data_IF_765612889115
#
_entry.id   IF_765612889115
#
_cell.length_a   1.000
_cell.length_b   1.000
_cell.length_c   1.000
_cell.angle_alpha   90.00
_cell.angle_beta   90.00
_cell.angle_gamma   90.00
#
_symmetry.space_group_name_H-M   'P 1'
#
loop_
_entity.id
_entity.type
_entity.pdbx_description
1 polymer ?
#
# COMPACT_ATOMS: atom_id res chain seq x y z
N UNK A 1 2.87 18.36 -1.89
CA UNK A 1 3.83 17.11 -0.87
C UNK A 1 2.81 16.62 -0.17
N UNK A 2 2.51 15.07 -0.48
CA UNK A 2 1.67 13.92 0.67
C UNK A 2 1.68 14.09 1.56
N UNK A 3 0.84 13.85 2.60
CA UNK A 3 1.48 13.35 3.86
C UNK A 3 1.66 11.92 4.12
N UNK A 4 1.42 11.51 2.93
CA UNK A 4 1.63 9.81 2.96
C UNK A 4 3.66 9.45 2.77
N UNK A 5 4.01 8.70 3.55
CA UNK A 5 5.38 8.73 3.35
C UNK A 5 6.19 7.42 3.78
N UNK A 6 6.76 6.54 3.32
CA UNK A 6 7.48 5.56 2.82
C UNK A 6 7.41 5.20 4.47
N UNK A 7 7.50 5.71 5.71
CA UNK A 7 8.04 5.27 6.85
C UNK A 7 6.26 4.83 7.47
N UNK A 8 5.26 5.81 7.06
CA UNK A 8 4.00 5.50 7.12
C UNK A 8 3.34 4.27 6.59
N UNK A 9 3.56 3.50 5.39
CA UNK A 9 3.51 2.26 4.57
C UNK A 9 3.69 1.62 5.34
N UNK A 10 5.25 1.28 5.83
CA UNK A 10 5.65 0.20 6.70
C UNK A 10 4.67 -0.01 7.92
N UNK A 11 4.50 1.50 8.55
CA UNK A 11 4.25 1.11 9.69
C UNK A 11 2.17 0.60 9.32
N UNK A 12 1.97 1.02 8.80
CA UNK A 12 0.67 0.53 8.16
C UNK A 12 0.51 -1.36 7.77
N UNK A 13 2.11 -1.12 7.14
CA UNK A 13 1.51 -3.06 7.16
C UNK A 13 2.07 -3.64 8.11
N UNK A 14 2.95 -3.53 8.68
CA UNK A 14 3.54 -3.98 10.77
C UNK A 14 2.01 -4.03 11.11
N UNK A 15 0.96 -3.06 11.35
CA UNK A 15 0.12 -3.19 12.25
C UNK A 15 -0.81 -4.00 11.39
N UNK A 16 -1.09 -4.49 10.45
CA UNK A 16 -1.89 -5.53 10.03
C UNK A 16 -1.96 -7.11 10.55
N UNK A 17 -2.64 -7.62 11.13
CA UNK A 17 -3.07 -9.23 11.64
C UNK A 17 -2.13 -9.75 10.61
N UNK A 18 -1.35 -10.99 11.55
CA UNK A 18 -0.35 -11.48 11.11
C UNK A 18 -1.16 -12.13 9.65
N UNK A 19 -2.05 -12.83 9.95
CA UNK A 19 -2.73 -13.95 8.29
C UNK A 19 -3.04 -12.87 7.60
N UNK A 20 -3.11 -11.62 7.24
CA UNK A 20 -3.48 -11.05 6.40
C UNK A 20 -2.00 -10.46 5.55
N UNK A 21 -0.96 -10.22 6.64
CA UNK A 21 0.21 -9.88 6.17
C UNK A 21 1.07 -11.02 5.05
N UNK A 22 0.95 -11.97 5.89
CA UNK A 22 1.35 -13.48 5.29
C UNK A 22 0.53 -13.56 3.48
N UNK A 23 -0.58 -13.51 3.69
CA UNK A 23 -1.42 -13.61 2.73
C UNK A 23 -0.89 -12.70 1.64
N UNK A 24 -0.81 -11.36 2.08
CA UNK A 24 -0.47 -10.05 0.74
C UNK A 24 0.97 -10.69 0.31
N UNK A 25 1.89 -10.86 1.63
CA UNK A 25 3.17 -11.34 1.34
C UNK A 25 3.11 -12.25 0.35
N UNK A 26 2.86 -13.71 0.37
CA UNK A 26 2.83 -14.56 -0.73
C UNK A 26 2.50 -14.57 -1.57
N UNK A 27 1.05 -13.65 -1.92
CA UNK A 27 0.65 -13.38 -3.19
C UNK A 27 1.76 -12.69 -3.97
N UNK A 28 1.88 -11.43 -3.24
CA UNK A 28 2.88 -10.52 -3.86
C UNK A 28 4.72 -11.07 -4.51
N UNK A 29 4.74 -12.58 -3.58
CA UNK A 29 6.14 -12.99 -4.04
C UNK A 29 5.97 -13.65 -5.35
N UNK A 30 4.64 -14.30 -5.01
CA UNK A 30 4.48 -15.53 -6.10
C UNK A 30 4.30 -14.84 -7.35
N UNK A 31 3.85 -13.54 -7.42
CA UNK A 31 3.02 -12.53 -8.65
C UNK A 31 4.73 -11.86 -9.01
N UNK A 32 5.87 -11.53 -7.91
CA UNK A 32 6.72 -10.07 -8.56
C UNK A 32 8.02 -11.11 -8.04
N UNK A 33 8.38 -12.00 -7.57
CA UNK A 33 9.28 -12.49 -6.67
C UNK A 33 10.10 -11.45 -5.72
N UNK A 34 9.60 -10.79 -5.81
CA UNK A 34 10.23 -10.00 -4.21
C UNK A 34 8.92 -9.40 -3.39
N UNK A 35 9.41 -9.23 -2.31
CA UNK A 35 8.34 -9.10 -0.67
C UNK A 35 7.80 -8.31 -0.77
N UNK A 36 6.40 -7.57 -0.42
CA UNK A 36 5.37 -6.44 -0.59
C UNK A 36 5.54 -5.32 0.27
N UNK A 37 6.76 -5.40 1.44
CA UNK A 37 8.01 -3.97 1.77
C UNK A 37 8.95 -3.48 0.99
N UNK A 38 9.13 -4.20 0.01
CA UNK A 38 10.27 -3.72 -1.22
C UNK A 38 9.67 -2.58 -1.61
N UNK A 39 8.17 -2.98 -2.49
CA UNK A 39 7.47 -1.39 -2.68
C UNK A 39 6.84 -0.72 -2.33
N UNK A 40 6.67 -0.89 -0.57
CA UNK A 40 6.26 0.14 0.22
C UNK A 40 7.86 0.77 0.48
N UNK A 41 8.94 0.90 0.45
CA UNK A 41 10.11 1.12 0.62
C UNK A 41 10.57 1.89 -0.66
N UNK A 42 11.02 1.21 -1.71
CA UNK A 42 11.78 1.48 -2.55
C UNK A 42 11.15 1.98 -4.32
N UNK A 43 9.84 1.01 -3.95
CA UNK A 43 8.52 1.44 -5.28
C UNK A 43 7.21 2.19 -5.09
N UNK A 44 7.39 2.92 -3.84
CA UNK A 44 5.82 3.21 -3.62
C UNK A 44 4.87 3.93 -4.37
N UNK A 45 5.40 4.07 -5.51
CA UNK A 45 4.05 4.79 -6.55
C UNK A 45 3.40 3.59 -7.56
N UNK A 46 4.10 2.09 -7.45
CA UNK A 46 3.59 0.80 -7.75
C UNK A 46 2.75 0.07 -6.62
N UNK A 47 3.03 0.33 -5.64
CA UNK A 47 1.95 -0.59 -4.63
C UNK A 47 0.37 -0.75 -4.78
N UNK A 48 -0.05 0.75 -5.74
CA UNK A 48 -1.63 0.07 -6.38
C UNK A 48 -1.39 -0.71 -7.17
N UNK A 49 -0.57 -0.83 -8.17
CA UNK A 49 -0.57 -1.66 -9.39
C UNK A 49 -0.24 -3.12 -8.68
N UNK A 50 1.08 -3.35 -7.76
CA UNK A 50 1.17 -4.69 -7.06
C UNK A 50 -0.15 -5.56 -6.44
N UNK A 51 -0.61 -4.20 -5.52
CA UNK A 51 -1.69 -4.74 -4.93
C UNK A 51 -2.98 -5.20 -5.81
N UNK A 52 -3.54 -4.98 -6.86
CA UNK A 52 -4.35 -5.24 -8.01
C UNK A 52 -3.91 -6.11 -8.49
N UNK A 53 -2.33 -6.12 -9.18
CA UNK A 53 -1.92 -7.51 -9.55
C UNK A 53 -2.39 -8.78 -8.68
N UNK A 54 -1.83 -8.71 -7.54
CA UNK A 54 -1.33 -9.83 -6.58
C UNK A 54 -2.56 -10.56 -6.16
N UNK A 55 -3.63 -9.12 -5.71
CA UNK A 55 -4.78 -9.53 -5.01
C UNK A 55 -5.93 -9.45 -5.88
N UNK A 56 -6.20 -9.13 -7.25
CA UNK A 56 -7.27 -8.67 -7.72
C UNK A 56 -7.62 -7.42 -7.10
N UNK A 57 -8.40 -6.53 -8.27
CA UNK A 57 -8.72 -5.27 -8.23
C UNK A 57 -9.99 -4.70 -6.76
N UNK A 58 -10.35 -5.56 -6.73
CA UNK A 58 -11.69 -5.57 -5.16
C UNK A 58 -10.97 -5.82 -3.90
N UNK A 59 -9.83 -6.36 -3.93
CA UNK A 59 -9.23 -6.56 -2.93
C UNK A 59 -7.96 -4.85 -2.73
N UNK A 60 -7.29 -4.92 -4.14
CA UNK A 60 -6.79 -3.62 -3.82
C UNK A 60 -7.61 -2.25 -3.08
N UNK A 61 -8.72 -2.40 -3.58
CA UNK A 61 -9.77 -1.06 -3.28
C UNK A 61 -9.94 -1.27 -1.80
N UNK A 62 -10.02 -2.25 -1.69
CA UNK A 62 -9.94 -2.19 -0.05
C UNK A 62 -9.02 -2.21 1.12
N UNK A 63 -7.99 -2.59 0.70
CA UNK A 63 -6.77 -2.77 1.46
C UNK A 63 -6.49 -0.95 1.30
N UNK A 64 -6.63 -0.36 0.19
CA UNK A 64 -7.08 1.30 -0.32
C UNK A 64 -7.43 1.87 1.13
N UNK A 65 -8.91 1.19 1.12
CA UNK A 65 -9.78 1.53 2.32
C UNK A 65 -8.99 2.02 3.63
N UNK A 66 -9.08 0.47 3.72
CA UNK A 66 -8.26 0.18 5.38
C UNK A 66 -7.04 1.28 5.45
N UNK A 67 -6.12 1.27 4.35
CA UNK A 67 -4.92 2.33 4.70
C UNK A 67 -5.54 3.68 4.95
N UNK A 68 -6.21 4.04 4.02
CA UNK A 68 -7.12 5.42 4.02
C UNK A 68 -7.68 5.91 5.57
N UNK A 69 -8.30 4.71 6.58
CA UNK A 69 -8.69 5.02 7.64
C UNK A 69 -7.70 4.99 8.64
N UNK A 70 -6.65 3.97 8.24
CA UNK A 70 -5.60 3.95 9.44
C UNK A 70 -4.58 5.52 9.53
N UNK A 71 -4.26 5.76 8.34
CA UNK A 71 -3.74 6.69 8.12
C UNK A 71 -4.27 7.92 8.85
N UNK A 72 -5.55 8.03 8.46
CA UNK A 72 -6.58 9.65 9.31
C UNK A 72 -6.03 9.48 10.59
N UNK A 73 -6.30 8.09 11.04
CA UNK A 73 -6.10 7.84 12.72
C UNK A 73 -4.38 8.21 12.82
N UNK A 74 -3.66 8.26 12.03
CA UNK A 74 -2.51 8.36 12.45
C UNK A 74 -1.66 9.87 11.69
N UNK A 75 -3.04 11.13 11.92
CA UNK A 75 -2.65 12.44 11.44
C UNK A 75 -2.60 12.29 9.46
N UNK A 76 -2.56 11.84 8.88
CA UNK A 76 -2.52 12.17 7.72
C UNK A 76 -3.98 11.54 6.87
N UNK A 77 -4.67 12.68 6.72
CA UNK A 77 -6.23 12.22 6.04
C UNK A 77 -6.39 12.40 5.06
N UNK A 78 -6.35 11.36 3.83
CA UNK A 78 -6.29 11.01 2.60
C UNK A 78 -7.47 10.32 1.83
N UNK A 79 -7.92 10.69 0.88
CA UNK A 79 -8.86 9.76 0.65
C UNK A 79 -8.53 8.41 0.00
N UNK A 80 -9.37 7.40 -0.69
CA UNK A 80 -8.70 5.79 -1.38
C UNK A 80 -8.79 6.74 -2.77
N UNK A 81 -9.19 7.72 -3.13
CA UNK A 81 -9.05 7.55 -4.44
C UNK A 81 -7.76 8.67 -4.53
N UNK A 82 -6.97 9.58 -3.54
CA UNK A 82 -6.16 10.48 -3.45
C UNK A 82 -5.46 9.16 -3.45
N UNK A 83 -5.10 8.62 -2.54
CA UNK A 83 -4.30 7.10 -2.22
C UNK A 83 -3.88 6.47 -3.85
N UNK A 84 -5.27 6.08 -3.83
CA UNK A 84 -4.65 5.78 -5.45
C UNK A 84 -3.89 6.12 -6.24
N UNK A 85 -4.20 7.50 -6.22
CA UNK A 85 -3.60 8.40 -7.46
C UNK A 85 -1.91 8.70 -7.17
N UNK A 86 -1.54 8.88 -5.46
CA UNK A 86 -0.67 8.78 -4.60
C UNK A 86 0.32 7.66 -4.67
N UNK A 87 -0.14 6.45 -5.04
CA UNK A 87 0.48 5.10 -4.76
C UNK A 87 0.60 4.76 -6.13
N UNK A 88 0.57 5.23 -7.47
CA UNK A 88 0.36 5.08 -9.02
C UNK A 88 1.11 6.07 -9.56
N UNK A 89 1.68 7.03 -9.35
CA UNK A 89 2.46 7.92 -9.79
C UNK A 89 4.13 8.03 -8.90
N UNK A 90 4.96 8.24 -9.82
CA UNK A 90 6.14 8.28 -8.93
C UNK A 90 6.36 9.67 -9.03
N UNK A 91 5.75 10.73 -9.77
CA UNK A 91 5.58 12.76 -9.40
C UNK A 91 5.61 12.70 -7.88
N UNK A 92 4.53 11.85 -7.34
CA UNK A 92 4.32 12.10 -5.73
C UNK A 92 4.97 11.59 -4.44
N UNK A 93 6.50 11.13 -5.09
CA UNK A 93 7.39 10.29 -4.43
C UNK A 93 9.20 11.14 -5.29
N UNK A 94 9.57 12.18 -4.65
CA UNK A 94 10.75 12.55 -4.60
C UNK A 94 11.74 12.30 -3.71
#
# INVERSE_FOLDING_TARGET
>A
MSCVTRELLVRFYSSLSFSLRVMVHYRVVSTYGKPFDFFLMEEPWRVYEVLERALGRHNAELVLRILSEWLGRNGCSTSPEELKRILSDRGYWK
#
